data_IF_206730915482
#
_entry.id   IF_206730915482
#
_cell.length_a   1.000
_cell.length_b   1.000
_cell.length_c   1.000
_cell.angle_alpha   90.00
_cell.angle_beta   90.00
_cell.angle_gamma   90.00
#
_symmetry.space_group_name_H-M   'P 1'
#
loop_
_entity.id
_entity.type
_entity.pdbx_description
1 polymer ?
#
# COMPACT_ATOMS: atom_id res chain seq x y z
N UNK A 1 -40.61 -1.28 -19.11
CA UNK A 1 -39.77 -1.98 -20.23
C UNK A 1 -38.20 -1.18 -19.69
N UNK A 2 -37.50 -2.38 -19.58
CA UNK A 2 -36.14 -2.16 -19.47
C UNK A 2 -35.68 -1.20 -18.31
N UNK A 3 -35.85 -2.38 -16.93
CA UNK A 3 -34.59 -1.67 -16.06
C UNK A 3 -34.19 -3.23 -15.93
N UNK A 4 -32.69 -3.96 -16.42
CA UNK A 4 -32.92 -5.24 -16.56
C UNK A 4 -31.40 -5.54 -17.09
N UNK A 5 -30.19 -6.13 -16.52
CA UNK A 5 -28.94 -6.57 -17.22
C UNK A 5 -27.64 -5.59 -17.45
N UNK A 6 -27.21 -5.06 -16.35
CA UNK A 6 -25.61 -4.76 -15.94
C UNK A 6 -24.82 -5.24 -14.96
N UNK A 7 -25.15 -6.44 -14.33
CA UNK A 7 -24.22 -7.01 -13.25
C UNK A 7 -24.30 -8.48 -13.41
N UNK A 8 -23.88 -9.21 -14.23
CA UNK A 8 -23.50 -10.67 -14.27
C UNK A 8 -22.41 -10.48 -15.93
N UNK A 9 -21.50 -9.26 -16.37
CA UNK A 9 -20.74 -9.93 -17.82
C UNK A 9 -19.49 -9.81 -16.53
N UNK A 10 -19.00 -10.92 -17.26
CA UNK A 10 -17.19 -11.36 -16.97
C UNK A 10 -16.22 -10.19 -17.38
N UNK A 11 -15.56 -9.45 -16.59
CA UNK A 11 -14.79 -8.59 -16.57
C UNK A 11 -14.00 -8.67 -18.13
N UNK A 12 -13.33 -9.99 -18.55
CA UNK A 12 -12.67 -10.13 -19.91
C UNK A 12 -13.77 -9.59 -20.84
N UNK A 13 -15.02 -10.06 -20.75
CA UNK A 13 -15.62 -9.52 -21.54
C UNK A 13 -15.48 -8.11 -21.98
N UNK A 14 -16.13 -7.47 -20.68
CA UNK A 14 -16.53 -6.14 -20.79
C UNK A 14 -14.98 -5.40 -21.46
N UNK A 15 -13.71 -5.80 -20.59
CA UNK A 15 -12.25 -5.54 -21.59
C UNK A 15 -11.88 -5.76 -23.37
N UNK A 16 -12.80 -6.97 -23.57
CA UNK A 16 -12.32 -7.43 -25.00
C UNK A 16 -13.43 -6.25 -25.82
N UNK A 17 -14.58 -5.98 -25.20
CA UNK A 17 -15.55 -5.24 -25.75
C UNK A 17 -14.95 -4.09 -25.59
N UNK A 18 -14.27 -3.54 -24.84
CA UNK A 18 -13.36 -1.90 -24.97
C UNK A 18 -12.70 -2.26 -25.80
N UNK A 19 -11.64 -2.49 -26.35
CA UNK A 19 -10.54 -2.67 -26.79
C UNK A 19 -11.05 -3.04 -28.30
N UNK A 20 -12.14 -3.46 -28.99
CA UNK A 20 -12.23 -3.98 -30.05
C UNK A 20 -13.01 -2.48 -30.41
N UNK A 21 -13.36 -1.83 -29.68
CA UNK A 21 -14.45 -0.58 -30.31
C UNK A 21 -13.21 0.91 -29.74
N UNK A 22 -12.53 0.46 -29.57
CA UNK A 22 -11.87 2.08 -29.11
C UNK A 22 -9.76 1.55 -29.03
N UNK A 23 -9.77 0.48 -29.03
CA UNK A 23 -8.49 -0.04 -29.07
C UNK A 23 -7.46 -0.24 -27.85
N UNK A 24 -6.33 -0.53 -27.74
CA UNK A 24 -5.32 -1.15 -26.65
C UNK A 24 -5.80 0.01 -25.24
N UNK A 25 -6.68 -0.81 -23.85
CA UNK A 25 -6.98 0.08 -22.54
C UNK A 25 -5.24 0.21 -22.28
N UNK A 26 -5.43 1.19 -21.51
CA UNK A 26 -4.15 1.18 -20.03
C UNK A 26 -3.64 0.21 -19.19
N UNK A 27 -2.78 -0.09 -19.25
CA UNK A 27 -2.20 -1.17 -17.73
C UNK A 27 -3.27 -0.96 -16.11
N UNK A 28 -3.08 0.37 -16.23
CA UNK A 28 -3.50 1.11 -15.15
C UNK A 28 -5.29 1.04 -15.12
N UNK A 29 -5.96 1.36 -16.42
CA UNK A 29 -7.02 0.83 -16.44
C UNK A 29 -7.41 -0.45 -16.13
N UNK A 30 -6.52 -1.87 -16.92
CA UNK A 30 -6.86 -3.53 -16.46
C UNK A 30 -6.81 -3.38 -15.03
N UNK A 31 -5.42 -2.90 -14.60
CA UNK A 31 -5.42 -3.20 -12.90
C UNK A 31 -6.65 -2.84 -12.55
N UNK A 32 -6.95 -1.57 -12.25
CA UNK A 32 -8.21 -0.83 -11.11
C UNK A 32 -8.46 -1.41 -11.34
N UNK A 33 -9.68 -1.91 -12.62
CA UNK A 33 -10.50 -2.63 -12.41
C UNK A 33 -10.71 -3.87 -12.21
N UNK A 34 -9.62 -4.62 -12.43
CA UNK A 34 -9.60 -6.09 -12.04
C UNK A 34 -9.31 -6.36 -10.91
N UNK A 35 -8.76 -5.55 -9.85
CA UNK A 35 -8.44 -5.15 -8.68
C UNK A 35 -10.18 -5.01 -7.88
N UNK A 36 -10.27 -3.56 -8.24
CA UNK A 36 -11.97 -3.10 -8.23
C UNK A 36 -13.02 -4.63 -7.83
N UNK A 37 -12.86 -5.75 -9.31
CA UNK A 37 -13.91 -6.72 -9.05
C UNK A 37 -13.34 -7.54 -7.88
N UNK A 38 -12.20 -8.15 -7.89
CA UNK A 38 -11.31 -8.62 -7.25
C UNK A 38 -12.11 -8.34 -5.72
N UNK A 39 -11.66 -7.29 -5.06
CA UNK A 39 -12.19 -7.00 -3.54
C UNK A 39 -13.47 -6.56 -3.39
N UNK A 40 -14.39 -6.60 -4.51
CA UNK A 40 -15.79 -6.62 -4.53
C UNK A 40 -16.37 -8.13 -4.28
N UNK A 41 -15.70 -9.30 -4.99
CA UNK A 41 -16.95 -9.97 -4.70
C UNK A 41 -16.05 -11.21 -4.00
N UNK A 42 -15.09 -10.99 -3.22
CA UNK A 42 -14.77 -12.21 -2.32
C UNK A 42 -14.63 -11.36 -0.91
N UNK A 43 -14.24 -11.92 0.40
CA UNK A 43 -13.32 -11.70 1.56
C UNK A 43 -12.12 -11.73 1.36
N UNK A 44 -11.24 -11.27 0.72
CA UNK A 44 -9.95 -11.82 0.22
C UNK A 44 -8.64 -11.81 0.98
N UNK A 45 -9.08 -11.06 2.26
CA UNK A 45 -7.91 -10.87 3.07
C UNK A 45 -7.83 -12.09 4.27
N UNK A 46 -6.95 -12.83 5.05
CA UNK A 46 -6.91 -13.27 5.80
C UNK A 46 -5.86 -15.33 5.64
N UNK A 47 -6.33 -15.91 6.57
CA UNK A 47 -5.51 -17.48 6.28
C UNK A 47 -6.69 -18.02 5.50
N UNK A 48 -7.77 -17.36 4.76
CA UNK A 48 -8.83 -18.77 4.02
C UNK A 48 -8.61 -17.42 3.05
N UNK A 49 -7.78 -16.14 2.87
CA UNK A 49 -7.76 -15.30 1.58
C UNK A 49 -6.23 -15.61 0.92
N UNK A 50 -6.38 -14.80 -0.24
CA UNK A 50 -5.14 -15.03 -1.43
C UNK A 50 -4.00 -14.42 -0.57
N UNK A 51 -4.05 -13.74 0.21
CA UNK A 51 -2.76 -12.74 1.27
C UNK A 51 -3.26 -13.16 2.48
N UNK A 52 -1.84 -13.01 3.43
CA UNK A 52 -1.57 -12.99 4.77
C UNK A 52 -0.94 -11.70 5.11
N UNK A 53 -1.48 -10.70 5.29
CA UNK A 53 -0.81 -9.44 5.75
C UNK A 53 0.07 -9.26 6.56
N UNK A 54 1.07 -8.55 6.64
CA UNK A 54 1.60 -8.39 8.15
C UNK A 54 1.02 -8.08 9.83
N UNK A 55 -0.35 -7.38 9.41
CA UNK A 55 -0.80 -7.68 10.78
C UNK A 55 -1.63 -9.08 10.97
N UNK A 56 -2.00 -9.71 10.07
CA UNK A 56 -2.66 -10.99 10.64
C UNK A 56 -1.47 -12.20 10.71
N UNK A 57 -0.31 -11.91 10.45
CA UNK A 57 0.74 -12.39 10.95
C UNK A 57 0.83 -12.67 12.25
N UNK A 58 1.37 -11.43 12.94
CA UNK A 58 1.48 -11.46 14.06
C UNK A 58 1.08 -9.91 14.71
N UNK A 59 0.23 -10.05 16.29
CA UNK A 59 0.37 -8.84 16.84
C UNK A 59 1.31 -7.98 17.16
N UNK A 60 2.39 -8.41 16.88
CA UNK A 60 3.37 -8.02 17.42
C UNK A 60 3.81 -6.28 16.26
N UNK A 61 3.75 -6.81 14.80
CA UNK A 61 3.80 -5.75 14.08
C UNK A 61 2.86 -4.49 14.27
N UNK A 62 1.49 -4.58 14.46
CA UNK A 62 0.21 -3.80 15.36
C UNK A 62 0.99 -2.99 16.58
N UNK A 63 1.12 -3.72 17.12
CA UNK A 63 1.42 -3.20 18.73
C UNK A 63 2.89 -2.28 18.50
N UNK A 64 4.26 -2.49 17.49
CA UNK A 64 5.31 -1.85 17.33
C UNK A 64 4.93 -0.63 16.58
N UNK A 65 3.70 -1.16 15.51
CA UNK A 65 3.83 0.23 14.72
C UNK A 65 2.54 1.79 16.36
N UNK A 66 2.04 1.12 16.73
CA UNK A 66 1.09 2.06 17.71
C UNK A 66 2.11 2.51 18.75
N UNK A 67 3.37 1.83 19.38
CA UNK A 67 4.57 2.13 19.57
C UNK A 67 5.24 3.21 19.27
N UNK A 68 5.40 2.87 17.91
CA UNK A 68 5.90 4.33 17.17
C UNK A 68 5.08 5.58 17.25
N UNK A 69 4.11 5.28 17.00
CA UNK A 69 3.20 6.46 17.13
C UNK A 69 3.61 7.18 18.05
N UNK A 70 3.29 6.51 18.96
CA UNK A 70 2.49 6.96 20.45
C UNK A 70 4.28 7.50 20.86
N UNK A 71 5.39 7.37 20.68
CA UNK A 71 6.69 7.51 20.79
C UNK A 71 6.98 8.80 20.15
N UNK A 72 6.86 9.20 18.82
CA UNK A 72 7.05 10.38 17.84
C UNK A 72 5.73 11.27 18.59
N UNK A 73 4.40 11.15 18.99
CA UNK A 73 3.83 11.95 19.43
C UNK A 73 4.18 12.30 20.80
N UNK A 74 4.57 11.42 21.79
CA UNK A 74 5.19 11.78 23.38
C UNK A 74 6.27 12.82 22.94
N UNK A 75 7.24 12.78 21.89
CA UNK A 75 8.41 13.71 21.50
C UNK A 75 8.31 14.98 21.10
N UNK A 76 6.52 14.77 20.48
CA UNK A 76 6.01 15.79 20.06
C UNK A 76 5.34 16.80 20.87
N UNK A 77 5.19 16.81 22.12
CA UNK A 77 4.64 17.54 22.95
C UNK A 77 3.31 16.75 23.55
N UNK A 78 2.76 16.13 23.23
CA UNK A 78 1.33 15.49 23.76
C UNK A 78 0.46 17.08 23.58
N UNK A 79 0.32 17.99 23.24
CA UNK A 79 -0.51 19.08 23.99
C UNK A 79 -1.68 18.57 22.83
N UNK A 80 -1.87 18.18 22.08
CA UNK A 80 -3.26 18.03 21.01
C UNK A 80 -3.94 17.10 21.06
N UNK A 81 -5.21 17.25 20.42
CA UNK A 81 -6.00 16.09 19.96
C UNK A 81 -5.51 15.74 18.80
N UNK A 82 -5.05 14.22 18.49
CA UNK A 82 -4.46 13.93 17.30
C UNK A 82 -5.20 12.98 16.46
N UNK A 83 -5.33 12.70 15.38
CA UNK A 83 -6.19 11.82 14.56
C UNK A 83 -5.32 10.67 13.93
N UNK A 84 -6.15 9.24 14.48
CA UNK A 84 -5.37 8.12 13.93
C UNK A 84 -5.88 8.10 12.15
N UNK A 85 -5.20 7.98 11.68
CA UNK A 85 -5.44 7.45 9.89
C UNK A 85 -4.68 6.56 9.18
N UNK A 86 -5.72 5.50 9.23
CA UNK A 86 -5.20 4.37 8.31
C UNK A 86 -6.14 3.92 6.95
N UNK A 87 -5.07 4.02 5.56
CA UNK A 87 -5.56 3.75 4.24
C UNK A 87 -5.67 2.33 3.96
N UNK A 88 -6.53 1.97 3.66
CA UNK A 88 -6.91 0.32 3.32
C UNK A 88 -6.93 -0.44 4.59
N UNK A 89 -7.86 0.37 6.06
CA UNK A 89 -7.52 -0.85 7.00
C UNK A 89 -7.64 -2.09 7.16
N UNK A 90 -8.45 -3.22 5.66
CA UNK A 90 -8.26 -4.40 5.47
C UNK A 90 -9.70 -5.01 6.49
N UNK A 91 -9.56 -5.80 7.69
CA UNK A 91 -9.91 -6.19 8.64
C UNK A 91 -10.14 -5.24 9.85
N UNK A 92 -9.21 -4.69 9.84
CA UNK A 92 -9.31 -3.58 11.51
C UNK A 92 -7.90 -3.94 12.28
N UNK A 93 -7.61 -4.98 12.19
CA UNK A 93 -6.29 -5.80 12.75
C UNK A 93 -5.19 -4.89 13.22
N UNK A 94 -4.92 -4.06 12.27
CA UNK A 94 -3.57 -3.44 12.80
C UNK A 94 -4.08 -1.99 13.71
N UNK A 95 -4.64 -1.60 13.05
CA UNK A 95 -5.59 -0.02 14.31
C UNK A 95 -5.70 -1.06 15.48
N UNK A 96 -6.42 -2.11 15.56
CA UNK A 96 -6.94 -2.41 16.92
C UNK A 96 -5.22 -3.06 17.84
N UNK A 97 -4.95 -2.97 17.32
CA UNK A 97 -3.47 -3.58 18.17
C UNK A 97 -2.26 -2.75 18.03
N UNK A 98 -2.37 -1.73 17.60
CA UNK A 98 -2.00 -0.62 17.33
C UNK A 98 -2.37 0.40 18.58
N UNK A 99 -4.06 0.76 18.85
CA UNK A 99 -4.51 1.70 19.41
C UNK A 99 -4.48 0.89 20.76
N UNK A 100 -4.83 -0.14 20.66
CA UNK A 100 -4.33 -0.67 22.42
C UNK A 100 -2.79 -0.83 22.95
N UNK A 101 -1.63 -0.74 22.23
CA UNK A 101 -0.60 -0.59 22.18
C UNK A 101 -0.56 1.05 22.82
N UNK A 102 -1.02 1.85 21.94
CA UNK A 102 -0.90 3.38 22.41
C UNK A 102 -1.52 4.07 23.45
N UNK A 103 -2.50 3.47 23.96
CA UNK A 103 -3.58 3.06 24.74
C UNK A 103 -2.57 3.26 26.49
N UNK A 104 -2.05 2.66 26.43
CA UNK A 104 -0.89 2.29 27.42
C UNK A 104 -0.15 3.88 27.90
N UNK A 105 0.67 4.01 27.01
CA UNK A 105 1.29 5.42 26.88
C UNK A 105 0.41 6.85 26.63
N UNK A 106 -1.28 6.83 27.30
CA UNK A 106 -2.11 7.88 27.07
C UNK A 106 -2.55 8.58 25.98
N UNK A 107 -2.18 7.32 24.35
CA UNK A 107 -2.30 8.33 22.96
C UNK A 107 -3.97 7.19 23.04
N UNK A 108 -4.68 8.53 23.49
CA UNK A 108 -6.22 7.74 22.66
C UNK A 108 -6.90 8.19 21.11
N UNK A 109 -6.12 8.66 20.12
CA UNK A 109 -6.98 9.43 19.08
C UNK A 109 -8.17 9.09 18.69
N UNK A 110 -8.47 10.03 17.72
CA UNK A 110 -9.80 10.01 16.72
C UNK A 110 -9.27 9.07 16.04
N UNK A 111 -10.08 8.20 15.49
CA UNK A 111 -9.84 6.83 14.44
C UNK A 111 -10.50 7.30 13.42
N UNK A 112 -9.68 7.55 12.42
CA UNK A 112 -10.36 7.38 10.55
C UNK A 112 -9.80 6.80 9.77
N UNK A 113 -10.84 6.02 9.60
CA UNK A 113 -10.44 4.58 8.36
C UNK A 113 -10.71 5.29 6.88
N UNK A 114 -9.96 5.50 5.74
CA UNK A 114 -9.92 6.01 4.69
C UNK A 114 -9.88 4.25 3.21
N UNK A 115 -11.57 4.08 3.17
CA UNK A 115 -11.71 2.92 2.59
C UNK A 115 -12.55 3.15 1.31
N UNK A 116 -12.80 2.91 0.37
CA UNK A 116 -13.69 3.20 -0.56
C UNK A 116 -14.27 1.65 -0.68
N UNK A 117 -14.45 0.78 -0.12
CA UNK A 117 -15.10 -0.68 -0.24
C UNK A 117 -16.24 -0.82 0.73
N UNK A 118 -17.19 -0.81 0.47
CA UNK A 118 -18.35 -0.91 1.49
C UNK A 118 -18.17 -2.24 2.48
N UNK A 119 -17.25 -3.56 1.76
CA UNK A 119 -17.68 -4.60 1.95
C UNK A 119 -16.74 -5.19 3.17
N UNK A 120 -15.87 -4.33 3.90
CA UNK A 120 -15.06 -4.57 4.93
C UNK A 120 -15.86 -3.83 6.09
N UNK A 121 -16.40 -2.88 5.99
CA UNK A 121 -17.08 -1.90 6.95
C UNK A 121 -17.65 -2.81 8.47
N UNK A 122 -18.38 -3.53 8.04
CA UNK A 122 -19.22 -4.15 9.40
C UNK A 122 -17.99 -4.89 10.16
N UNK A 123 -17.20 -5.48 9.44
CA UNK A 123 -15.79 -6.28 9.73
C UNK A 123 -14.62 -5.20 10.84
N UNK A 124 -14.31 -4.13 10.09
CA UNK A 124 -13.81 -2.83 10.74
C UNK A 124 -14.84 -2.41 12.03
N UNK A 125 -16.04 -2.48 11.88
CA UNK A 125 -16.18 -1.80 12.91
C UNK A 125 -16.90 -2.65 14.19
N UNK A 126 -17.19 -3.44 13.47
CA UNK A 126 -16.63 -5.03 14.89
C UNK A 126 -15.22 -4.52 15.50
N UNK A 127 -14.16 -4.61 14.70
CA UNK A 127 -13.06 -4.60 15.27
C UNK A 127 -12.58 -3.28 15.86
N UNK A 128 -12.83 -2.20 15.54
CA UNK A 128 -12.84 -0.61 16.12
C UNK A 128 -14.15 -0.01 15.95
N UNK A 129 -15.30 0.26 16.94
CA UNK A 129 -16.08 0.83 17.16
C UNK A 129 -16.00 2.48 16.91
N UNK A 130 -15.19 2.35 17.40
CA UNK A 130 -14.84 4.36 17.12
C UNK A 130 -14.51 5.06 15.98
N UNK A 131 -13.89 4.08 15.31
CA UNK A 131 -13.62 4.34 13.64
C UNK A 131 -14.42 5.35 12.91
N UNK A 132 -14.08 6.34 12.31
CA UNK A 132 -14.79 6.82 10.84
C UNK A 132 -14.47 6.62 9.66
N UNK A 133 -15.17 6.13 8.96
CA UNK A 133 -14.82 5.99 7.90
C UNK A 133 -14.76 7.29 6.75
N UNK A 134 -14.19 7.04 5.45
CA UNK A 134 -13.76 8.06 4.74
C UNK A 134 -13.57 7.50 3.38
N UNK A 135 -14.76 7.98 2.17
CA UNK A 135 -14.07 7.37 0.43
C UNK A 135 -13.14 7.79 0.44
N UNK A 136 -11.79 9.11 0.67
CA UNK A 136 -10.72 10.10 0.45
C UNK A 136 -10.62 10.59 1.43
N UNK A 137 -9.55 10.61 1.50
CA UNK A 137 -9.04 11.95 2.62
C UNK A 137 -9.44 13.18 2.27
N UNK A 138 -10.34 14.53 1.42
CA UNK A 138 -10.87 14.85 1.41
C UNK A 138 -12.05 15.54 2.58
N UNK A 139 -12.67 14.47 2.94
CA UNK A 139 -13.37 14.15 4.17
C UNK A 139 -12.47 14.10 5.36
N UNK A 140 -11.61 14.12 5.61
CA UNK A 140 -10.57 13.89 7.36
C UNK A 140 -10.77 15.33 7.70
N UNK A 141 -10.56 15.40 8.85
CA UNK A 141 -10.35 16.63 9.76
C UNK A 141 -9.26 17.36 9.53
N UNK A 142 -9.81 18.71 9.17
CA UNK A 142 -8.60 19.68 8.88
C UNK A 142 -8.11 20.38 9.97
N UNK A 143 -7.98 19.60 11.52
CA UNK A 143 -7.62 20.39 12.14
C UNK A 143 -6.88 19.38 13.21
N UNK A 144 -5.80 19.58 13.62
CA UNK A 144 -4.87 18.77 14.56
C UNK A 144 -3.91 17.51 14.04
N UNK A 145 -3.09 17.06 14.85
CA UNK A 145 -2.05 16.46 13.95
C UNK A 145 -2.02 14.77 12.99
N UNK A 146 -1.76 14.90 12.15
CA UNK A 146 -2.56 13.31 11.81
C UNK A 146 -1.03 12.38 12.03
N UNK A 147 -1.72 11.47 13.00
CA UNK A 147 -0.85 9.71 12.89
C UNK A 147 -1.44 9.11 11.87
N UNK A 148 -0.35 8.77 10.73
CA UNK A 148 -1.06 8.30 9.52
C UNK A 148 0.04 7.09 9.07
N UNK A 149 -0.81 5.87 9.00
CA UNK A 149 -0.41 4.33 8.90
C UNK A 149 -0.57 4.32 7.23
N UNK A 150 -0.17 3.78 6.26
CA UNK A 150 -0.73 2.72 5.07
C UNK A 150 -0.04 1.30 4.94
N UNK A 151 -0.67 0.14 5.55
CA UNK A 151 0.20 -0.92 5.12
C UNK A 151 -0.37 -1.42 4.19
N UNK A 152 0.41 -2.02 2.95
CA UNK A 152 -0.17 -2.81 1.52
C UNK A 152 -1.41 -1.81 1.68
N UNK A 153 -1.08 -0.59 1.26
CA UNK A 153 -2.03 0.10 0.74
C UNK A 153 -1.74 1.11 -0.82
N UNK A 154 -0.13 1.44 -1.33
CA UNK A 154 -0.12 2.16 -2.15
C UNK A 154 0.52 0.99 -3.80
N UNK A 155 0.61 -0.94 -3.08
CA UNK A 155 1.50 -1.33 -4.14
C UNK A 155 -0.17 -2.14 -4.75
N UNK A 156 -1.52 -1.76 -4.37
CA UNK A 156 -2.99 -2.13 -5.20
C UNK A 156 -2.98 -1.49 -5.46
N UNK A 157 -2.24 0.07 -5.88
CA UNK A 157 -2.62 1.45 -6.65
C UNK A 157 -2.50 0.90 -8.41
N UNK A 158 -3.51 1.39 -9.20
CA UNK A 158 -3.00 0.74 -10.40
C UNK A 158 -1.50 1.49 -11.43
N UNK A 159 -0.65 0.71 -11.69
CA UNK A 159 0.39 1.34 -12.57
C UNK A 159 0.51 1.42 -13.06
N UNK A 160 1.01 2.25 -14.52
CA UNK A 160 1.26 2.46 -15.58
C UNK A 160 3.12 2.05 -15.65
N UNK A 161 2.92 1.23 -17.08
CA UNK A 161 4.39 0.89 -17.27
C UNK A 161 4.61 1.81 -19.10
N UNK A 162 6.15 2.40 -18.83
CA UNK A 162 6.71 2.99 -19.95
C UNK A 162 7.80 2.18 -20.50
N UNK A 163 7.75 1.89 -22.01
CA UNK A 163 8.54 0.95 -22.37
C UNK A 163 9.30 1.46 -23.73
N UNK A 164 10.61 1.78 -23.13
CA UNK A 164 11.89 2.47 -24.80
C UNK A 164 11.84 1.27 -25.83
N UNK A 165 11.13 1.87 -27.14
CA UNK A 165 10.85 1.15 -28.49
C UNK A 165 11.83 2.10 -29.12
N UNK A 166 12.43 1.96 -30.30
CA UNK A 166 13.17 2.77 -31.62
C UNK A 166 13.21 3.88 -31.09
N UNK A 167 11.70 4.10 -31.28
CA UNK A 167 11.48 5.74 -31.56
C UNK A 167 10.99 6.95 -30.43
N UNK A 168 11.80 6.09 -29.44
CA UNK A 168 11.46 7.03 -28.14
C UNK A 168 10.76 5.72 -27.22
N UNK A 169 10.08 7.05 -25.93
CA UNK A 169 9.24 5.93 -24.74
C UNK A 169 7.75 5.66 -25.23
N UNK A 170 6.55 4.91 -25.09
CA UNK A 170 5.68 4.42 -25.46
C UNK A 170 5.30 4.37 -23.83
N UNK A 171 3.94 4.29 -23.69
CA UNK A 171 2.89 3.39 -22.80
C UNK A 171 2.76 2.17 -23.40
N UNK A 172 2.85 1.49 -22.15
CA UNK A 172 2.84 -0.51 -21.98
C UNK A 172 1.01 -0.38 -21.88
N UNK A 173 0.55 -0.44 -22.77
CA UNK A 173 -0.91 -0.84 -23.11
C UNK A 173 -1.13 -2.24 -23.14
N UNK A 174 -2.76 -2.92 -23.26
CA UNK A 174 -3.19 -3.85 -23.01
C UNK A 174 -4.20 -4.83 -24.02
N UNK A 175 -3.69 -5.19 -25.05
CA UNK A 175 -4.62 -5.65 -25.94
C UNK A 175 -4.72 -6.67 -25.92
N UNK A 176 -6.33 -7.11 -26.64
CA UNK A 176 -6.80 -8.87 -27.07
C UNK A 176 -6.31 -9.45 -28.43
N UNK A 177 -5.05 -10.23 -28.30
CA UNK A 177 -4.81 -10.70 -29.71
C UNK A 177 -5.02 -12.58 -29.60
N UNK A 178 -5.32 -12.67 -30.87
CA UNK A 178 -5.31 -15.11 -30.45
C UNK A 178 -5.55 -15.25 -29.64
N UNK A 179 -6.67 -14.48 -29.06
CA UNK A 179 -7.71 -15.16 -27.90
C UNK A 179 -6.78 -14.94 -26.16
N UNK A 180 -6.16 -14.07 -26.11
CA UNK A 180 -5.75 -14.28 -24.74
C UNK A 180 -5.52 -12.24 -24.44
N UNK A 181 -5.38 -11.67 -23.64
CA UNK A 181 -4.64 -10.43 -23.21
C UNK A 181 -2.91 -10.12 -23.08
N UNK A 182 -2.60 -9.30 -23.88
CA UNK A 182 -1.51 -9.50 -24.49
C UNK A 182 -0.75 -8.07 -24.45
N UNK A 183 0.48 -7.32 -23.50
CA UNK A 183 0.95 -6.18 -23.42
C UNK A 183 1.67 -5.69 -24.96
N UNK A 184 1.11 -4.72 -25.22
CA UNK A 184 1.28 -3.90 -26.27
C UNK A 184 1.91 -2.63 -26.30
N UNK A 185 3.27 -2.22 -26.90
CA UNK A 185 3.50 -0.83 -27.49
C UNK A 185 2.39 0.36 -27.68
N UNK A 186 1.67 1.36 -26.97
CA UNK A 186 0.88 2.30 -27.54
C UNK A 186 1.56 3.47 -28.77
N UNK A 187 1.17 4.11 -28.98
CA UNK A 187 1.51 5.26 -30.30
C UNK A 187 1.83 6.57 -29.56
N UNK A 188 1.46 7.23 -28.59
CA UNK A 188 1.70 8.42 -28.06
C UNK A 188 2.99 8.22 -27.17
N UNK A 189 3.84 9.42 -27.75
CA UNK A 189 5.09 9.64 -26.97
C UNK A 189 5.25 9.81 -25.36
N UNK A 190 5.59 9.26 -24.81
CA UNK A 190 5.96 9.42 -23.36
C UNK A 190 7.47 9.88 -22.77
N UNK A 191 8.11 10.39 -23.81
CA UNK A 191 9.28 10.97 -23.13
C UNK A 191 9.65 12.10 -22.46
N UNK A 192 7.90 12.66 -22.35
CA UNK A 192 8.06 13.69 -21.67
C UNK A 192 7.64 13.52 -19.83
N UNK A 193 7.70 12.39 -19.89
CA UNK A 193 7.30 11.67 -18.45
C UNK A 193 8.52 10.73 -17.83
N UNK A 194 9.38 10.81 -18.56
CA UNK A 194 10.92 10.30 -18.53
C UNK A 194 11.73 11.01 -17.45
N UNK A 195 12.51 10.64 -16.02
CA UNK A 195 12.99 11.24 -16.15
C UNK A 195 14.90 11.50 -16.42
N UNK A 196 15.27 12.39 -16.36
CA UNK A 196 16.31 12.82 -17.39
C UNK A 196 17.05 11.83 -17.18
N UNK A 197 17.70 10.84 -16.18
CA UNK A 197 19.00 10.32 -16.23
C UNK A 197 18.42 8.75 -16.33
N UNK A 198 16.77 8.51 -17.23
CA UNK A 198 16.22 7.34 -18.27
C UNK A 198 16.07 7.46 -19.21
N UNK A 199 16.24 8.78 -19.71
CA UNK A 199 15.55 9.24 -21.51
C UNK A 199 16.88 8.85 -22.20
N UNK A 200 17.63 8.48 -22.41
CA UNK A 200 18.55 7.44 -22.93
C UNK A 200 18.74 6.19 -22.40
N UNK A 201 18.11 5.50 -22.29
CA UNK A 201 17.84 4.06 -21.63
C UNK A 201 18.16 3.05 -23.11
N UNK A 202 18.95 1.55 -22.50
CA UNK A 202 18.56 0.79 -23.89
C UNK A 202 16.95 0.94 -24.49
N UNK A 203 16.84 0.29 -25.85
CA UNK A 203 15.69 -0.13 -26.22
C UNK A 203 15.70 -2.08 -25.66
N UNK A 204 13.66 -1.73 -25.11
CA UNK A 204 12.95 -2.60 -24.35
C UNK A 204 13.27 -2.66 -22.67
N UNK A 205 13.87 -1.11 -22.38
CA UNK A 205 13.77 -0.95 -21.34
C UNK A 205 12.60 -0.61 -20.39
N UNK A 206 12.33 -1.12 -19.43
CA UNK A 206 10.90 -0.83 -18.73
C UNK A 206 10.72 0.03 -17.45
N UNK A 207 10.05 0.87 -17.51
CA UNK A 207 9.46 1.42 -16.16
C UNK A 207 8.16 1.19 -15.59
N UNK A 208 8.29 1.48 -14.10
CA UNK A 208 6.98 1.56 -13.62
C UNK A 208 6.99 3.06 -13.44
N UNK A 209 5.52 3.39 -13.29
CA UNK A 209 5.08 4.72 -12.42
C UNK A 209 3.57 4.09 -11.85
N UNK A 210 3.34 5.11 -10.87
CA UNK A 210 2.39 4.85 -10.17
C UNK A 210 1.45 6.21 -9.49
N UNK A 211 0.96 7.03 -10.87
CA UNK A 211 0.04 8.44 -10.18
C UNK A 211 -1.08 8.22 -9.24
N UNK A 212 -1.19 7.29 -9.38
CA UNK A 212 -2.25 7.46 -7.51
C UNK A 212 -1.69 7.64 -6.75
N UNK A 213 -0.60 6.84 -6.19
CA UNK A 213 0.68 6.72 -4.71
C UNK A 213 1.34 8.05 -4.87
N UNK A 214 1.95 8.29 -6.24
CA UNK A 214 2.28 9.99 -6.48
C UNK A 214 1.33 10.92 -5.56
N UNK A 215 -0.25 10.31 -5.93
CA UNK A 215 -1.14 11.47 -5.60
C UNK A 215 -1.19 11.62 -4.17
N UNK A 216 -1.41 10.69 -4.25
CA UNK A 216 -1.56 9.85 -2.47
C UNK A 216 -0.48 10.53 -1.49
N UNK A 217 0.66 10.10 -1.81
CA UNK A 217 2.16 10.90 -0.83
C UNK A 217 1.89 12.15 -0.91
N UNK A 218 1.66 12.88 -2.35
CA UNK A 218 1.09 14.18 -1.96
C UNK A 218 0.44 15.08 -1.56
N UNK A 219 -0.40 14.27 -1.37
CA UNK A 219 -1.91 14.73 0.19
C UNK A 219 -1.09 14.36 0.95
N UNK A 220 -0.99 13.38 1.27
CA UNK A 220 0.06 13.10 2.76
C UNK A 220 0.78 13.64 3.48
N UNK A 221 1.97 14.34 2.45
CA UNK A 221 2.72 15.08 2.62
C UNK A 221 2.42 17.15 2.85
N UNK A 222 1.56 17.20 1.49
CA UNK A 222 0.52 18.61 2.15
C UNK A 222 0.03 18.55 3.46
N UNK A 223 -0.99 17.53 3.81
CA UNK A 223 -1.96 17.26 5.06
C UNK A 223 -0.70 17.35 6.44
N UNK A 224 0.28 16.78 6.21
CA UNK A 224 1.21 16.80 7.55
C UNK A 224 2.03 18.34 7.87
N UNK A 225 2.14 18.40 6.69
CA UNK A 225 3.13 20.16 6.59
C UNK A 225 2.18 21.39 7.00
N UNK A 226 1.10 21.04 7.13
CA UNK A 226 -0.25 22.20 7.03
C UNK A 226 -0.80 22.11 8.40
N UNK A 227 -0.93 20.65 9.19
CA UNK A 227 -1.04 20.41 10.28
C UNK A 227 -0.85 19.50 11.59
N UNK A 228 0.67 19.29 11.05
CA UNK A 228 1.25 18.28 12.47
C UNK A 228 1.30 17.13 11.61
N UNK A 229 2.28 16.27 12.52
CA UNK A 229 2.25 15.03 12.61
C UNK A 229 2.84 13.97 11.86
N UNK A 230 2.79 12.26 11.55
CA UNK A 230 3.77 11.85 10.75
C UNK A 230 2.86 10.72 10.52
N UNK A 231 3.40 10.12 9.36
CA UNK A 231 3.38 8.95 8.65
C UNK A 231 3.99 8.11 8.08
N UNK A 232 3.60 6.61 8.19
CA UNK A 232 4.23 5.27 8.08
C UNK A 232 3.64 4.10 6.75
N UNK A 233 4.24 4.38 5.60
CA UNK A 233 3.70 3.62 4.29
C UNK A 233 4.70 2.63 4.43
N UNK A 234 4.19 1.38 4.01
CA UNK A 234 4.94 0.06 4.71
C UNK A 234 4.47 -1.07 3.23
N UNK A 235 5.16 -1.34 2.56
CA UNK A 235 4.56 -2.01 0.99
C UNK A 235 5.52 -2.70 0.59
N UNK A 236 5.46 -3.64 0.08
CA UNK A 236 6.62 -4.58 -0.81
C UNK A 236 6.97 -3.32 -2.29
N UNK A 237 8.20 -3.20 -2.22
CA UNK A 237 8.80 -1.98 -2.84
C UNK A 237 10.60 -2.11 -2.89
N UNK A 238 11.07 -0.88 -3.73
CA UNK A 238 12.70 -0.78 -3.73
C UNK A 238 12.51 1.30 -3.14
N UNK A 239 13.89 1.25 -2.92
CA UNK A 239 14.37 2.66 -1.89
C UNK A 239 15.17 2.98 -3.29
N UNK A 240 15.04 2.29 -4.51
CA UNK A 240 16.19 2.76 -5.57
C UNK A 240 15.26 2.82 -6.67
N UNK A 241 15.57 3.79 -7.48
CA UNK A 241 15.00 3.73 -9.03
C UNK A 241 15.39 2.19 -9.70
N UNK A 242 14.09 1.92 -10.50
CA UNK A 242 14.37 0.18 -10.66
C UNK A 242 13.84 -0.19 -12.17
N UNK A 243 14.39 -0.54 -13.16
CA UNK A 243 14.17 -0.97 -14.18
C UNK A 243 13.36 -2.41 -14.45
N UNK A 244 12.59 -2.46 -15.50
CA UNK A 244 12.01 -4.03 -15.40
C UNK A 244 10.17 -3.22 -14.72
N UNK A 245 9.97 -4.89 -15.03
CA UNK A 245 8.17 -5.08 -14.68
C UNK A 245 8.38 -5.84 -13.40
N UNK A 246 7.36 -5.35 -12.44
CA UNK A 246 7.14 -6.05 -11.07
C UNK A 246 5.40 -6.48 -10.99
N UNK A 247 4.87 -6.07 -11.65
CA UNK A 247 3.23 -6.56 -11.99
C UNK A 247 3.73 -7.96 -11.60
N UNK A 248 2.84 -7.97 -10.78
CA UNK A 248 2.20 -9.83 -10.45
C UNK A 248 0.90 -9.99 -10.26
N UNK A 249 0.52 -11.30 -10.50
CA UNK A 249 -1.05 -11.69 -10.67
C UNK A 249 -0.60 -13.05 -9.29
N UNK A 250 -1.46 -13.08 -8.00
CA UNK A 250 -1.69 -14.00 -7.00
C UNK A 250 -3.07 -14.48 -7.01
N UNK A 251 -3.45 -15.72 -6.99
CA UNK A 251 -4.48 -16.48 -6.96
C UNK A 251 -4.16 -17.52 -5.63
N UNK A 252 -4.58 -18.04 -4.94
CA UNK A 252 -4.37 -18.81 -3.97
C UNK A 252 -3.18 -19.35 -3.49
N UNK A 253 -2.71 -18.16 -2.71
CA UNK A 253 -1.55 -18.27 -2.50
C UNK A 253 0.08 -18.29 -3.50
N UNK A 254 -0.60 -18.60 -5.26
CA UNK A 254 0.25 -18.87 -6.34
C UNK A 254 0.08 -17.27 -7.55
N UNK A 255 1.20 -17.65 -7.51
CA UNK A 255 1.66 -16.56 -9.19
C UNK A 255 1.09 -17.11 -10.44
N UNK A 256 0.28 -16.68 -10.78
CA UNK A 256 -0.57 -16.50 -11.91
C UNK A 256 -0.24 -15.54 -12.77
N UNK A 257 -0.25 -15.78 -14.33
CA UNK A 257 -0.11 -14.65 -15.19
C UNK A 257 -1.43 -13.32 -15.18
N UNK A 258 -0.84 -12.53 -14.64
CA UNK A 258 -1.45 -11.35 -15.09
C UNK A 258 -2.52 -10.78 -16.04
N UNK A 259 -2.18 -11.40 -16.99
CA UNK A 259 -3.13 -11.20 -18.35
C UNK A 259 -4.22 -12.18 -18.21
N UNK A 260 -4.44 -13.49 -17.42
CA UNK A 260 -5.57 -14.31 -17.42
C UNK A 260 -6.36 -14.34 -16.32
N UNK A 261 -7.51 -14.26 -16.98
CA UNK A 261 -9.08 -14.12 -15.96
C UNK A 261 -9.19 -13.16 -15.38
N UNK A 262 -8.75 -11.68 -15.94
CA UNK A 262 -9.28 -10.19 -14.99
C UNK A 262 -9.84 -10.69 -14.14
N UNK A 263 -9.90 -10.05 -12.96
CA UNK A 263 -10.61 -9.71 -11.31
C UNK A 263 -10.56 -11.19 -10.80
N UNK A 264 -10.09 -12.12 -11.07
CA UNK A 264 -10.01 -13.11 -10.30
C UNK A 264 -8.57 -13.75 -9.96
N UNK A 265 -8.32 -12.70 -9.72
CA UNK A 265 -6.44 -12.79 -8.93
C UNK A 265 -6.36 -11.02 -9.07
N UNK A 266 -5.54 -11.01 -7.66
CA UNK A 266 -5.18 -9.61 -7.28
C UNK A 266 -3.73 -9.55 -7.97
N UNK A 267 -4.00 -8.11 -8.67
CA UNK A 267 -3.02 -7.59 -9.18
C UNK A 267 -2.00 -6.66 -8.56
N UNK A 268 -0.78 -6.74 -8.17
CA UNK A 268 0.07 -5.59 -7.42
C UNK A 268 1.25 -5.87 -8.20
N UNK A 269 2.01 -4.85 -7.73
CA UNK A 269 3.17 -3.86 -8.26
C UNK A 269 4.07 -3.73 -6.66
N UNK A 270 5.39 -3.41 -7.01
CA UNK A 270 6.56 -3.04 -6.20
C UNK A 270 5.98 -1.39 -6.04
N UNK A 271 5.86 -0.74 -4.83
CA UNK A 271 6.18 0.66 -4.73
C UNK A 271 7.64 0.98 -4.92
N UNK A 272 7.73 1.84 -5.98
CA UNK A 272 9.18 3.09 -5.89
C UNK A 272 8.49 4.10 -4.79
N UNK A 273 9.44 3.78 -3.75
CA UNK A 273 9.73 4.12 -2.32
C UNK A 273 11.09 5.59 -3.00
N UNK A 274 11.68 5.73 -3.86
CA UNK A 274 12.45 6.34 -4.30
C UNK A 274 11.88 7.61 -4.95
N UNK A 275 10.92 7.52 -5.69
CA UNK A 275 10.04 8.38 -6.48
C UNK A 275 9.14 8.71 -5.10
N UNK A 276 8.16 7.96 -4.60
CA UNK A 276 7.12 8.50 -3.38
C UNK A 276 8.52 9.49 -1.76
N UNK A 277 9.47 8.99 -2.35
CA UNK A 277 10.50 9.98 -1.20
C UNK A 277 10.72 11.60 -1.97
N UNK A 278 10.75 11.13 -3.11
CA UNK A 278 10.52 12.71 -4.26
C UNK A 278 9.13 13.68 -3.87
N UNK A 279 8.12 12.86 -4.11
CA UNK A 279 7.46 13.37 -4.20
C UNK A 279 6.39 14.14 -2.67
N UNK A 280 7.27 13.46 -1.47
CA UNK A 280 6.93 14.18 -0.53
C UNK A 280 8.08 15.26 0.27
N UNK A 281 9.08 15.17 -0.43
CA UNK A 281 9.67 16.30 -0.29
C UNK A 281 9.34 17.84 -1.28
N UNK A 282 9.08 17.15 -2.76
CA UNK A 282 8.31 18.73 -3.21
C UNK A 282 7.77 19.37 -2.91
N UNK A 283 6.58 18.78 -1.23
CA UNK A 283 5.60 19.70 -0.73
C UNK A 283 5.87 20.29 0.31
N UNK A 284 7.19 19.28 0.71
CA UNK A 284 8.03 20.09 1.86
C UNK A 284 7.73 18.92 3.65
N UNK A 285 7.09 18.50 3.55
CA UNK A 285 7.21 17.08 4.07
C UNK A 285 8.58 16.55 4.50
N UNK A 286 9.02 16.29 5.71
CA UNK A 286 10.48 15.99 5.73
C UNK A 286 10.45 13.98 5.20
N UNK A 287 11.43 13.21 4.77
CA UNK A 287 11.45 12.28 4.71
C UNK A 287 12.16 11.58 5.59
N UNK A 288 11.90 10.95 6.75
CA UNK A 288 12.38 10.61 7.74
C UNK A 288 13.43 9.57 7.24
N UNK A 289 13.26 8.64 6.66
CA UNK A 289 14.18 7.52 5.72
C UNK A 289 13.23 6.71 4.99
N UNK A 290 14.09 5.56 4.61
CA UNK A 290 13.50 4.41 3.94
C UNK A 290 13.82 3.01 4.04
N UNK A 291 13.47 2.45 4.73
CA UNK A 291 14.56 1.25 5.49
C UNK A 291 13.57 -0.17 5.14
N UNK A 292 14.42 -1.44 4.93
CA UNK A 292 13.88 -2.96 5.16
C UNK A 292 13.11 -2.92 6.84
N UNK A 293 11.79 -3.29 6.25
CA UNK A 293 10.81 -3.95 7.12
C UNK A 293 11.54 -4.66 8.09
N UNK A 294 12.37 -5.63 8.40
CA UNK A 294 13.17 -6.48 9.15
C UNK A 294 14.09 -5.70 9.62
N UNK A 295 14.92 -4.32 9.62
CA UNK A 295 15.51 -3.61 10.03
C UNK A 295 14.80 -3.09 10.83
N UNK A 296 13.84 -2.08 10.45
CA UNK A 296 12.61 -1.15 10.85
C UNK A 296 12.27 -1.67 12.38
N UNK A 297 11.67 -2.83 12.72
CA UNK A 297 11.17 -3.42 13.60
C UNK A 297 11.75 -4.37 14.74
N UNK A 298 13.10 -4.57 14.25
CA UNK A 298 14.39 -5.02 14.84
C UNK A 298 14.53 -3.49 15.86
N UNK A 299 14.84 -2.57 15.22
CA UNK A 299 14.59 -1.35 16.00
C UNK A 299 14.03 -0.76 17.25
N UNK A 300 12.91 -1.40 16.32
CA UNK A 300 11.77 -1.28 17.19
C UNK A 300 11.54 -2.53 18.52
N UNK A 301 12.71 -3.34 18.70
CA UNK A 301 12.69 -4.32 19.38
C UNK A 301 11.27 -5.89 19.11
N UNK A 302 11.70 -5.59 18.07
CA UNK A 302 10.18 -6.68 18.27
C UNK A 302 11.23 -8.56 18.88
N UNK A 303 12.33 -8.51 19.13
CA UNK A 303 13.16 -9.57 19.45
C UNK A 303 12.56 -9.69 21.30
N UNK A 304 12.62 -8.76 21.69
CA UNK A 304 12.35 -8.58 23.02
C UNK A 304 11.14 -9.07 23.36
N UNK A 305 10.04 -8.23 22.05
CA UNK A 305 8.34 -8.36 22.40
C UNK A 305 8.10 -9.87 22.56
N UNK A 306 8.74 -10.71 20.91
CA UNK A 306 8.58 -12.23 20.62
C UNK A 306 8.80 -12.94 22.46
N UNK A 307 9.88 -12.39 22.70
CA UNK A 307 10.23 -13.53 24.16
C UNK A 307 9.51 -12.74 25.39
N UNK A 308 9.25 -11.72 25.38
CA UNK A 308 8.12 -11.30 26.42
C UNK A 308 6.93 -12.14 26.30
N UNK A 309 6.16 -12.31 24.97
CA UNK A 309 4.83 -12.56 24.90
C UNK A 309 4.94 -14.52 24.78
N UNK A 310 6.66 -14.86 24.39
CA UNK A 310 6.58 -16.40 24.46
C UNK A 310 6.54 -16.96 26.52
N UNK A 311 6.94 -16.21 27.01
CA UNK A 311 7.12 -16.05 28.82
C UNK A 311 5.44 -15.63 29.01
N UNK A 312 4.87 -15.35 28.78
CA UNK A 312 3.66 -15.19 29.13
C UNK A 312 2.31 -16.14 28.80
N UNK A 313 2.92 -16.64 27.52
CA UNK A 313 2.09 -18.38 26.75
C UNK A 313 3.21 -18.67 26.21
N UNK A 314 3.80 -19.77 26.98
CA UNK A 314 5.10 -20.75 26.55
C UNK A 314 4.61 -21.96 25.59
N UNK A 315 3.07 -22.27 25.78
CA UNK A 315 2.52 -22.96 24.54
C UNK A 315 2.59 -22.51 22.73
N UNK A 316 2.56 -21.08 22.96
CA UNK A 316 2.40 -20.58 21.72
C UNK A 316 4.07 -19.96 21.14
N UNK A 317 4.96 -20.02 22.09
CA UNK A 317 6.40 -19.97 21.92
C UNK A 317 6.94 -20.19 20.30
N UNK A 318 6.95 -21.42 19.77
CA UNK A 318 7.39 -21.82 18.44
C UNK A 318 6.43 -20.94 17.30
N UNK A 319 5.19 -20.81 17.52
CA UNK A 319 4.31 -19.81 16.56
C UNK A 319 4.96 -18.17 16.88
N UNK A 320 5.26 -17.94 17.86
CA UNK A 320 5.67 -16.15 17.72
C UNK A 320 6.68 -16.36 17.13
N UNK A 321 7.69 -17.33 17.15
CA UNK A 321 9.31 -17.00 17.14
C UNK A 321 8.80 -17.57 14.93
N UNK A 322 8.21 -18.23 14.57
CA UNK A 322 7.87 -18.11 13.69
C UNK A 322 7.12 -17.30 12.87
N UNK A 323 6.19 -16.70 13.39
CA UNK A 323 5.59 -14.88 13.01
C UNK A 323 6.86 -13.82 12.94
N UNK A 324 7.33 -13.80 13.85
CA UNK A 324 8.39 -12.99 14.07
C UNK A 324 9.52 -12.91 13.28
N UNK A 325 9.82 -14.45 12.93
CA UNK A 325 10.65 -14.82 11.87
C UNK A 325 10.29 -14.47 10.12
N UNK A 326 9.09 -14.72 10.19
CA UNK A 326 8.07 -14.24 9.10
C UNK A 326 8.49 -12.87 8.67
N UNK A 327 8.18 -12.15 9.53
CA UNK A 327 7.65 -10.47 9.21
C UNK A 327 9.45 -9.98 9.49
N UNK A 328 11.03 -10.79 9.95
CA UNK A 328 12.01 -9.50 9.78
C UNK A 328 13.36 -10.42 9.23
N UNK A 329 13.10 -11.81 8.67
CA UNK A 329 13.79 -12.49 7.77
C UNK A 329 13.95 -11.88 6.71
N UNK A 330 15.46 -11.56 6.00
CA UNK A 330 15.63 -11.21 4.66
C UNK A 330 15.16 -12.38 3.25
N UNK A 331 15.16 -13.57 3.34
CA UNK A 331 14.23 -14.65 2.52
C UNK A 331 12.48 -14.66 2.68
N UNK A 332 12.43 -13.72 3.54
CA UNK A 332 10.74 -13.37 3.79
C UNK A 332 10.26 -12.42 3.71
N UNK A 333 9.50 -11.24 4.74
CA UNK A 333 8.87 -10.38 4.61
C UNK A 333 10.17 -9.00 4.85
N UNK A 334 10.96 -9.38 5.22
CA UNK A 334 11.91 -8.21 6.24
C UNK A 334 12.97 -7.23 5.14
N UNK A 335 13.43 -8.18 4.08
CA UNK A 335 14.28 -7.31 3.29
C UNK A 335 12.86 -6.91 1.84
N UNK A 336 12.01 -7.62 1.67
CA UNK A 336 11.56 -7.19 0.38
C UNK A 336 10.55 -6.23 0.75
N UNK A 337 10.13 -6.42 2.06
CA UNK A 337 8.95 -4.91 2.33
C UNK A 337 9.98 -3.96 2.67
N UNK A 338 9.64 -2.69 2.36
CA UNK A 338 9.82 -1.24 2.93
C UNK A 338 9.00 -0.43 4.12
N UNK A 339 9.99 0.43 4.64
CA UNK A 339 8.77 1.24 5.60
C UNK A 339 9.51 2.51 5.46
N UNK A 340 8.83 3.59 4.84
CA UNK A 340 8.89 5.08 5.01
C UNK A 340 8.21 5.79 5.85
N UNK A 341 8.96 6.59 6.60
CA UNK A 341 8.95 7.37 7.42
C UNK A 341 8.87 8.65 7.15
N UNK A 342 7.41 9.93 7.19
CA UNK A 342 7.42 10.93 6.59
C UNK A 342 6.68 11.74 8.03
N UNK A 343 7.19 12.81 8.15
CA UNK A 343 7.35 13.97 8.88
C UNK A 343 6.55 15.54 8.75
N UNK A 344 5.73 16.19 9.79
CA UNK A 344 5.69 17.58 9.25
C UNK A 344 7.31 17.96 9.30
N UNK A 345 7.48 19.45 9.20
CA UNK A 345 8.91 20.27 9.44
C UNK A 345 9.41 19.93 10.37
N UNK A 346 7.94 20.41 11.67
CA UNK A 346 8.51 20.55 13.38
C UNK A 346 8.34 19.78 13.94
N UNK A 347 7.55 18.33 13.54
CA UNK A 347 7.84 17.09 14.00
C UNK A 347 9.27 16.25 13.99
N UNK A 348 9.52 15.69 15.51
CA UNK A 348 10.89 15.02 16.33
C UNK A 348 10.66 14.08 14.63
N UNK A 349 12.17 13.35 14.61
CA UNK A 349 12.52 12.19 14.40
C UNK A 349 12.00 10.67 14.39
N UNK A 350 11.74 10.18 13.51
CA UNK A 350 10.97 8.67 14.42
C UNK A 350 12.30 7.91 14.52
N UNK A 351 11.80 6.54 15.47
CA UNK A 351 12.55 5.84 16.08
C UNK A 351 12.76 4.63 14.32
N UNK A 352 14.00 4.21 14.44
CA UNK A 352 14.22 3.18 13.41
C UNK A 352 14.46 3.52 12.25
N UNK A 353 15.04 5.34 11.97
CA UNK A 353 15.20 5.41 10.05
C UNK A 353 16.81 5.86 10.47
#
# INVERSE_FOLDING_TARGET
>A
MSSGMHGDEPLGQIFQRLIANYGPITLQHYMGESNARYYDGKDPLGSGGDFITAPEISQMFGELIGLWLADIWIRAGRDESVHYVEFGPGRGTLARDALRAMKRYGLEPQVHFVEGSTALKDVQLAAVPQARWHADMSSLPMRGPLLMVGNEFLDALPVRQLVRMAEGWRERLVDWREGRFVPVAGDKPMDAAIPAELKDSPEGTLIETCPAAAAAVYEIAGRLVDQGGAALLIDYGHDRFRTGSTLQALKAHSRVDPFTNPGEADLTCHVDFASAANVALSRGARHLGTVTQGRFLRSLGIEARAQALAKVAPQHEAALHAAKDRLIEEGQMGALFKVMGLASPDWPDGAGF
#
